data_IF_292064921131
#
_entry.id   IF_292064921131
#
_cell.length_a   1.000
_cell.length_b   1.000
_cell.length_c   1.000
_cell.angle_alpha   90.00
_cell.angle_beta   90.00
_cell.angle_gamma   90.00
#
_symmetry.space_group_name_H-M   'P 1'
#
loop_
_entity.id
_entity.type
_entity.pdbx_description
1 polymer ?
#
# COMPACT_ATOMS: atom_id res chain seq x y z
N UNK A 1 12.02 -14.63 14.81
CA UNK A 1 11.34 -13.44 13.97
C UNK A 1 11.66 -12.62 12.84
N UNK A 2 10.76 -12.98 11.63
CA UNK A 2 11.47 -12.55 10.53
C UNK A 2 10.68 -10.72 10.09
N UNK A 3 11.15 -10.28 9.56
CA UNK A 3 10.78 -9.04 9.23
C UNK A 3 10.83 -8.92 7.66
N UNK A 4 9.77 -8.50 7.07
CA UNK A 4 9.54 -8.02 5.75
C UNK A 4 9.98 -7.04 5.82
N UNK A 5 9.68 -6.97 4.09
CA UNK A 5 9.88 -5.42 3.04
C UNK A 5 8.68 -5.71 3.03
N UNK A 6 7.58 -4.60 2.62
CA UNK A 6 6.61 -3.72 2.02
C UNK A 6 6.89 -2.70 0.76
N UNK A 7 6.95 -3.24 -0.19
CA UNK A 7 6.31 -1.69 -1.14
C UNK A 7 4.77 -1.23 -1.35
N UNK A 8 4.27 -0.83 -1.54
CA UNK A 8 3.26 0.16 -1.16
C UNK A 8 2.80 0.96 -2.04
N UNK A 9 2.80 0.91 -3.22
CA UNK A 9 2.79 1.63 -4.42
C UNK A 9 1.71 2.28 -4.59
N UNK A 10 1.40 2.98 -5.90
CA UNK A 10 -0.65 4.03 -6.10
C UNK A 10 -0.99 2.72 -6.67
N UNK A 11 -0.77 2.20 -7.66
CA UNK A 11 -1.61 1.03 -8.50
C UNK A 11 -1.47 -0.48 -7.86
N UNK A 12 -0.08 -0.87 -7.38
CA UNK A 12 0.52 -2.36 -6.72
C UNK A 12 0.85 -1.91 -5.60
N UNK A 13 0.77 -3.06 -4.93
CA UNK A 13 1.66 -3.34 -3.27
C UNK A 13 2.62 -4.51 -3.68
N UNK A 14 4.00 -5.20 -3.09
CA UNK A 14 4.40 -6.07 -3.39
C UNK A 14 5.08 -6.12 -1.95
N UNK A 15 5.57 -7.80 -1.61
CA UNK A 15 5.79 -8.06 -0.40
C UNK A 15 7.14 -9.18 -0.47
N UNK A 16 8.37 -8.23 0.07
CA UNK A 16 9.36 -9.48 -0.09
C UNK A 16 9.79 -9.75 1.26
N UNK A 17 10.43 -11.16 1.68
CA UNK A 17 10.90 -11.62 2.79
C UNK A 17 12.79 -12.24 2.32
N UNK A 18 13.19 -11.52 3.74
CA UNK A 18 14.42 -12.07 3.57
C UNK A 18 15.06 -13.52 4.24
N UNK A 19 15.55 -14.76 3.12
CA UNK A 19 15.61 -15.96 3.22
C UNK A 19 17.24 -16.17 2.68
N UNK A 20 17.59 -17.15 3.74
CA UNK A 20 19.06 -17.67 3.00
C UNK A 20 20.24 -16.73 2.03
N UNK A 21 20.26 -15.27 3.14
CA UNK A 21 20.70 -14.15 2.18
C UNK A 21 20.65 -13.59 1.69
N UNK A 22 19.44 -13.73 0.53
CA UNK A 22 18.72 -12.80 -0.13
C UNK A 22 17.25 -12.28 0.17
N UNK A 23 17.23 -10.99 -0.28
CA UNK A 23 15.75 -10.82 -0.44
C UNK A 23 14.68 -11.43 -2.07
N UNK A 24 13.88 -11.88 -1.40
CA UNK A 24 12.54 -12.46 -2.68
C UNK A 24 11.37 -11.77 -2.46
N UNK A 25 11.05 -11.73 -3.62
CA UNK A 25 9.16 -11.08 -3.96
C UNK A 25 8.63 -12.26 -3.63
N UNK A 26 7.68 -12.67 -2.44
CA UNK A 26 6.81 -13.54 -2.34
C UNK A 26 5.49 -13.07 -3.75
N UNK A 27 4.96 -14.59 -4.21
CA UNK A 27 3.65 -14.71 -4.52
C UNK A 27 2.39 -14.46 -4.05
N UNK A 28 1.69 -14.11 -4.85
CA UNK A 28 0.32 -13.85 -3.80
C UNK A 28 -0.90 -15.10 -4.02
N UNK A 29 -1.78 -15.60 -3.57
CA UNK A 29 -2.72 -16.25 -3.80
C UNK A 29 -3.62 -16.93 -5.45
N UNK A 30 -3.01 -15.97 -6.65
CA UNK A 30 -2.89 -15.70 -7.90
C UNK A 30 -1.48 -16.41 -8.62
N UNK A 31 -0.48 -16.94 -7.66
CA UNK A 31 1.17 -16.75 -8.44
C UNK A 31 1.70 -15.58 -8.47
N UNK A 32 1.09 -14.16 -8.81
CA UNK A 32 1.88 -13.05 -8.58
C UNK A 32 2.30 -12.12 -8.09
N UNK A 33 3.65 -11.94 -7.89
CA UNK A 33 4.62 -11.17 -7.56
C UNK A 33 3.87 -9.78 -7.36
N UNK A 34 3.28 -9.39 -8.03
CA UNK A 34 2.83 -7.79 -7.53
C UNK A 34 1.28 -7.88 -7.40
N UNK A 35 0.40 -7.49 -6.56
CA UNK A 35 -1.02 -7.27 -6.13
C UNK A 35 -1.56 -6.15 -6.30
N UNK A 36 -2.78 -5.73 -7.05
CA UNK A 36 -3.08 -4.75 -7.23
C UNK A 36 -3.48 -4.15 -5.91
N UNK A 37 -2.98 -2.70 -5.44
CA UNK A 37 -3.45 -1.75 -4.96
C UNK A 37 -4.73 -1.09 -5.05
N UNK A 38 -6.04 -2.11 -5.26
CA UNK A 38 -7.37 -2.01 -5.37
C UNK A 38 -7.93 -2.50 -4.29
N UNK A 39 -9.47 -1.86 -3.72
CA UNK A 39 -10.01 -2.47 -2.99
C UNK A 39 -11.94 -2.24 -3.01
N UNK A 40 -12.46 -3.66 -3.57
CA UNK A 40 -14.01 -3.39 -4.03
C UNK A 40 -14.78 -3.78 -2.77
N UNK A 41 -15.74 -3.17 -1.99
CA UNK A 41 -16.57 -3.17 -1.80
C UNK A 41 -17.62 -3.39 -1.62
N UNK A 42 -18.05 -4.76 -0.95
CA UNK A 42 -20.10 -5.34 -1.29
C UNK A 42 -20.49 -4.96 -0.02
N UNK A 43 -21.61 -5.64 -0.40
CA UNK A 43 -22.21 -5.22 1.39
C UNK A 43 -22.05 -6.14 2.54
N UNK A 44 -21.54 -7.33 2.12
CA UNK A 44 -20.64 -8.08 3.30
C UNK A 44 -19.42 -8.40 2.85
N UNK A 45 -18.80 -7.58 2.37
CA UNK A 45 -17.65 -8.10 2.05
C UNK A 45 -16.73 -7.18 1.81
N UNK A 46 -15.21 -7.38 1.44
CA UNK A 46 -14.31 -6.41 0.75
C UNK A 46 -13.41 -7.19 0.32
N UNK A 47 -13.37 -6.95 -1.15
CA UNK A 47 -12.14 -7.39 -1.62
C UNK A 47 -11.12 -7.10 -2.20
N UNK A 48 -9.98 -7.69 -2.16
CA UNK A 48 -8.46 -6.84 -2.30
C UNK A 48 -7.74 -7.42 -3.70
N UNK A 49 -7.08 -6.81 -4.25
CA UNK A 49 -6.04 -6.78 -5.53
C UNK A 49 -6.86 -7.77 -7.08
N UNK A 50 -6.44 -8.68 -6.98
CA UNK A 50 -6.98 -9.06 -8.40
C UNK A 50 -8.56 -9.44 -9.16
N UNK A 51 -8.89 -9.55 -7.76
CA UNK A 51 -10.48 -10.05 -7.93
C UNK A 51 -11.29 -9.20 -7.70
N UNK A 52 -10.91 -7.38 -6.89
CA UNK A 52 -11.72 -6.33 -7.29
C UNK A 52 -11.14 -5.55 -8.62
N UNK A 53 -10.31 -5.91 -9.08
CA UNK A 53 -9.90 -4.98 -10.30
C UNK A 53 -10.49 -5.65 -11.28
N UNK A 54 -10.66 -6.78 -11.16
CA UNK A 54 -11.48 -7.67 -12.16
C UNK A 54 -13.33 -7.31 -12.16
N UNK A 55 -13.46 -7.03 -10.79
CA UNK A 55 -14.85 -7.00 -10.66
C UNK A 55 -15.16 -5.21 -10.81
N UNK A 56 -14.21 -4.54 -10.83
CA UNK A 56 -14.46 -3.03 -11.00
C UNK A 56 -15.31 -2.52 -12.29
N UNK A 57 -15.35 -2.99 -13.45
CA UNK A 57 -16.34 -2.34 -14.58
C UNK A 57 -17.62 -2.76 -14.00
N UNK A 58 -18.42 -3.42 -13.14
CA UNK A 58 -19.54 -3.72 -12.75
C UNK A 58 -19.87 -2.87 -11.19
N UNK A 59 -18.59 -2.81 -10.68
CA UNK A 59 -18.33 -2.55 -9.08
C UNK A 59 -17.89 -1.23 -9.26
N UNK A 60 -17.90 0.05 -9.83
CA UNK A 60 -16.99 1.32 -10.11
C UNK A 60 -17.18 2.12 -9.48
N UNK A 61 -18.60 2.26 -8.90
CA UNK A 61 -18.94 2.87 -7.57
C UNK A 61 -18.37 2.84 -6.08
N UNK A 62 -17.91 1.38 -5.99
CA UNK A 62 -17.44 0.62 -4.66
C UNK A 62 -16.27 0.30 -4.85
N UNK A 63 -15.49 0.58 -5.77
CA UNK A 63 -14.25 0.45 -5.71
C UNK A 63 -13.19 1.27 -5.96
N UNK A 64 -12.41 1.41 -5.08
CA UNK A 64 -11.01 2.15 -4.36
C UNK A 64 -9.76 1.75 -5.26
N UNK A 65 -9.22 3.07 -6.24
CA UNK A 65 -7.87 2.58 -6.41
C UNK A 65 -7.36 3.89 -6.12
N UNK A 66 -5.70 3.87 -6.47
CA UNK A 66 -4.62 4.40 -6.35
C UNK A 66 -5.20 5.26 -4.64
N UNK A 67 -5.46 4.51 -3.84
CA UNK A 67 -5.73 5.35 -2.73
C UNK A 67 -4.80 6.07 -1.88
N UNK A 68 -3.44 5.74 -2.39
CA UNK A 68 -2.13 6.32 -1.32
C UNK A 68 -2.13 7.65 -2.15
N UNK A 69 -2.89 8.22 -3.32
CA UNK A 69 -2.77 9.54 -3.72
C UNK A 69 -3.77 10.75 -2.58
N UNK A 70 -4.53 9.93 -1.94
CA UNK A 70 -5.39 10.78 -1.15
C UNK A 70 -5.05 10.24 0.49
N UNK A 71 -4.38 9.56 0.37
CA UNK A 71 -3.77 8.68 1.79
C UNK A 71 -2.83 10.12 2.80
N UNK A 72 -3.55 10.64 3.72
CA UNK A 72 -2.85 11.64 4.66
C UNK A 72 -3.24 12.89 3.96
N UNK A 73 -3.51 13.33 3.19
CA UNK A 73 -4.03 14.56 2.41
C UNK A 73 -5.42 14.85 3.63
N UNK A 74 -5.44 16.82 3.47
CA UNK A 74 -6.96 17.08 3.37
C UNK A 74 -7.79 16.68 2.08
N UNK A 75 -9.10 17.33 1.98
CA UNK A 75 -10.03 16.99 0.88
C UNK A 75 -9.65 18.43 0.21
N UNK A 76 -8.92 19.48 0.16
CA UNK A 76 -8.95 20.11 -0.64
C UNK A 76 -7.51 20.12 -1.35
N UNK A 77 -6.57 19.23 -0.95
CA UNK A 77 -5.56 19.04 -1.74
C UNK A 77 -5.71 18.82 -3.10
N UNK A 78 -4.86 19.61 -4.21
CA UNK A 78 -4.69 19.69 -5.24
C UNK A 78 -4.88 18.30 -5.84
N UNK A 79 -3.60 16.91 -5.26
CA UNK A 79 -3.83 15.50 -5.85
C UNK A 79 -5.25 15.01 -5.37
N UNK A 80 -5.70 15.49 -3.92
CA UNK A 80 -7.14 14.65 -4.01
C UNK A 80 -8.41 15.27 -4.73
N UNK A 81 -7.96 16.37 -4.94
CA UNK A 81 -9.64 16.76 -6.22
C UNK A 81 -9.22 16.11 -7.47
N UNK A 82 -7.55 16.31 -7.97
CA UNK A 82 -7.59 15.32 -9.12
C UNK A 82 -8.02 13.90 -8.90
N UNK A 83 -7.28 13.35 -8.29
CA UNK A 83 -8.40 12.19 -8.02
C UNK A 83 -9.52 11.42 -7.92
N UNK A 84 -10.15 12.74 -7.33
CA UNK A 84 -11.84 13.00 -7.09
C UNK A 84 -12.17 12.86 -8.39
N UNK A 85 -11.89 13.64 -9.54
CA UNK A 85 -12.11 14.08 -10.91
C UNK A 85 -12.04 12.37 -11.80
N UNK A 86 -10.77 11.70 -11.53
CA UNK A 86 -10.47 10.75 -12.32
C UNK A 86 -11.60 9.44 -11.81
N UNK A 87 -11.72 9.20 -10.81
CA UNK A 87 -12.28 8.13 -9.39
C UNK A 87 -13.64 7.83 -10.23
N UNK A 88 -14.49 7.01 -10.16
CA UNK A 88 -15.24 6.36 -10.27
C UNK A 88 -16.25 6.18 -8.87
N UNK A 89 -15.16 5.76 -7.88
CA UNK A 89 -15.99 5.62 -6.63
C UNK A 89 -15.91 6.71 -5.84
N UNK A 90 -17.04 7.34 -5.70
CA UNK A 90 -17.66 9.05 -5.06
C UNK A 90 -16.38 9.15 -4.06
N UNK A 91 -15.54 10.69 -3.50
CA UNK A 91 -14.84 10.98 -2.57
C UNK A 91 -15.51 12.29 -2.09
N UNK A 92 -16.28 12.52 -0.89
CA UNK A 92 -17.39 13.11 -0.41
C UNK A 92 -15.82 13.93 1.17
N UNK A 93 -16.00 15.00 1.34
CA UNK A 93 -16.04 15.85 2.25
C UNK A 93 -16.65 15.78 3.84
N UNK A 94 -15.61 15.28 4.88
CA UNK A 94 -16.42 15.07 6.21
C UNK A 94 -15.38 15.99 7.32
N UNK A 95 -15.63 16.53 7.50
CA UNK A 95 -14.53 17.58 8.17
C UNK A 95 -13.31 18.01 7.91
N UNK A 96 -13.41 18.31 6.80
CA UNK A 96 -11.83 18.75 5.93
C UNK A 96 -11.25 17.14 5.25
N UNK A 97 -11.62 16.38 6.07
CA UNK A 97 -11.15 15.02 5.48
C UNK A 97 -11.56 14.39 4.24
N UNK A 98 -11.02 13.64 3.35
CA UNK A 98 -11.35 13.11 2.01
C UNK A 98 -12.09 11.80 2.63
N UNK A 99 -13.38 11.33 2.11
CA UNK A 99 -13.90 10.26 3.17
C UNK A 99 -14.58 9.18 1.44
N UNK A 100 -14.21 7.93 0.91
CA UNK A 100 -14.79 7.22 -0.10
C UNK A 100 -16.45 6.82 0.55
N UNK A 101 -17.40 7.47 -0.63
CA UNK A 101 -18.35 6.99 -0.06
C UNK A 101 -18.92 5.41 -1.04
N UNK A 102 -19.31 4.73 -0.20
CA UNK A 102 -19.59 3.35 -0.64
C UNK A 102 -21.56 3.33 -0.72
N UNK A 103 -21.88 2.97 -1.97
CA UNK A 103 -23.23 3.01 -1.70
C UNK A 103 -23.99 1.27 -2.16
N UNK A 104 -24.59 0.41 -1.09
CA UNK A 104 -25.16 -0.63 -1.16
C UNK A 104 -26.79 -0.51 -0.18
N UNK A 105 -26.89 -1.25 0.81
CA UNK A 105 -28.11 -1.44 1.30
C UNK A 105 -28.04 0.04 2.35
N UNK A 106 -26.95 0.32 2.78
CA UNK A 106 -26.61 1.80 3.31
C UNK A 106 -25.44 2.18 3.29
N UNK A 107 -25.66 3.81 2.82
CA UNK A 107 -24.21 4.31 2.74
C UNK A 107 -23.36 4.52 3.85
N UNK A 108 -22.13 4.17 3.47
CA UNK A 108 -21.28 4.35 4.34
C UNK A 108 -19.69 4.83 3.68
N UNK A 109 -19.10 5.59 4.92
CA UNK A 109 -18.33 5.85 4.41
C UNK A 109 -16.60 5.63 5.13
N UNK A 110 -16.17 5.57 4.15
CA UNK A 110 -14.95 4.84 4.80
C UNK A 110 -13.32 5.63 4.04
N UNK A 111 -12.18 5.85 5.10
CA UNK A 111 -11.42 6.36 4.93
C UNK A 111 -10.28 5.87 4.65
N UNK A 112 -9.50 6.44 3.74
CA UNK A 112 -8.45 6.54 2.73
C UNK A 112 -7.59 5.23 3.83
N UNK A 113 -7.31 5.67 5.04
CA UNK A 113 -6.35 4.85 6.23
C UNK A 113 -7.10 3.49 5.98
N UNK A 114 -8.58 3.37 6.15
CA UNK A 114 -8.95 1.51 6.52
C UNK A 114 -8.98 1.11 5.24
N UNK A 115 -8.46 1.82 3.55
CA UNK A 115 -8.44 0.84 2.64
C UNK A 115 -7.06 1.39 2.30
N UNK A 116 -6.39 1.33 3.04
CA UNK A 116 -4.85 1.48 2.75
C UNK A 116 -4.36 -0.07 3.74
N UNK A 117 -5.23 0.29 4.95
CA UNK A 117 -5.09 -1.27 6.05
C UNK A 117 -5.49 -2.22 5.08
N UNK A 118 -6.18 -2.30 4.68
CA UNK A 118 -7.05 -3.90 3.65
C UNK A 118 -5.84 -4.08 2.65
N UNK A 119 -4.84 -3.55 1.83
CA UNK A 119 -4.34 -4.04 1.43
C UNK A 119 -2.50 -4.02 1.96
N UNK A 120 -2.74 -3.44 2.86
CA UNK A 120 -1.40 -3.60 3.98
C UNK A 120 -1.64 -5.15 4.63
N UNK A 121 -3.08 -5.77 4.89
CA UNK A 121 -3.21 -6.89 5.36
C UNK A 121 -3.06 -7.70 4.60
N UNK A 122 -3.81 -7.66 3.64
CA UNK A 122 -3.37 -8.91 2.38
C UNK A 122 -1.83 -9.23 2.09
N UNK A 123 -1.16 -7.79 2.03
CA UNK A 123 0.59 -8.37 1.84
C UNK A 123 0.87 -8.63 3.49
N UNK A 124 0.34 -8.36 4.23
CA UNK A 124 0.36 -9.64 5.54
C UNK A 124 0.02 -10.84 5.50
N UNK A 125 -1.05 -11.28 4.88
CA UNK A 125 -1.26 -12.57 4.32
C UNK A 125 -0.60 -13.18 3.31
N UNK A 126 0.01 -12.64 2.90
CA UNK A 126 0.77 -13.06 1.71
C UNK A 126 2.16 -13.54 2.36
N UNK A 127 2.75 -12.80 3.12
CA UNK A 127 4.39 -13.45 3.80
C UNK A 127 4.27 -14.59 4.75
N UNK A 128 2.99 -14.33 5.39
CA UNK A 128 2.66 -15.28 6.85
C UNK A 128 2.31 -16.72 5.70
N UNK A 129 1.63 -16.86 4.26
CA UNK A 129 1.15 -18.05 3.72
C UNK A 129 2.97 -18.59 3.29
N UNK A 130 3.84 -17.16 2.77
CA UNK A 130 4.82 -18.11 2.06
C UNK A 130 6.04 -18.13 2.70
N UNK A 131 6.06 -17.84 4.34
CA UNK A 131 6.63 -18.00 5.40
C UNK A 131 6.11 -19.37 6.26
N UNK A 132 4.97 -20.13 6.45
CA UNK A 132 4.06 -20.93 7.03
C UNK A 132 4.43 -20.02 8.83
N UNK A 133 4.93 -18.96 8.42
CA UNK A 133 5.25 -18.26 10.37
C UNK A 133 3.69 -17.04 10.50
N UNK A 134 4.10 -16.22 11.62
CA UNK A 134 3.13 -15.06 12.00
C UNK A 134 4.37 -14.31 11.73
N UNK A 135 4.09 -13.12 11.42
CA UNK A 135 4.91 -11.84 10.38
C UNK A 135 4.04 -10.92 11.58
N UNK A 136 5.19 -10.19 12.23
CA UNK A 136 4.47 -9.07 12.96
C UNK A 136 5.43 -7.90 12.29
N UNK A 137 6.72 -7.78 12.15
CA UNK A 137 7.69 -6.79 11.75
C UNK A 137 7.98 -6.21 9.90
N UNK A 138 7.75 -5.11 10.01
CA UNK A 138 7.72 -4.58 8.90
C UNK A 138 8.39 -3.22 8.18
N UNK A 139 9.14 -3.36 7.67
CA UNK A 139 9.86 -1.98 6.78
C UNK A 139 9.17 -1.77 5.57
N UNK A 140 8.57 -0.46 5.70
CA UNK A 140 7.90 -0.10 4.07
C UNK A 140 8.46 1.28 3.65
N UNK A 141 8.30 0.57 2.41
CA UNK A 141 8.76 1.77 1.71
C UNK A 141 7.55 3.38 1.23
N UNK A 142 8.03 4.06 1.20
CA UNK A 142 7.16 5.86 1.30
C UNK A 142 8.28 6.33 -0.43
N UNK A 143 7.20 7.17 -0.93
CA UNK A 143 7.92 7.96 -1.89
C UNK A 143 8.58 9.15 -1.15
N UNK A 144 9.54 9.65 -1.80
CA UNK A 144 10.43 10.92 -1.27
C UNK A 144 9.70 12.17 -0.88
N UNK A 145 8.75 12.52 -2.02
CA UNK A 145 7.91 13.53 -1.71
C UNK A 145 7.30 13.82 -0.63
N UNK A 146 6.70 12.55 -0.30
CA UNK A 146 5.54 12.15 0.84
C UNK A 146 6.34 13.03 2.02
N UNK A 147 4.78 13.69 2.30
CA UNK A 147 4.89 14.82 3.56
C UNK A 147 5.00 14.02 5.06
N UNK A 148 5.16 14.84 6.05
CA UNK A 148 5.05 14.02 7.45
C UNK A 148 3.89 13.46 7.59
N UNK A 149 2.58 13.64 7.18
CA UNK A 149 1.42 13.95 7.35
C UNK A 149 0.56 12.35 6.48
N UNK A 150 1.50 12.52 5.49
CA UNK A 150 1.35 11.13 4.73
C UNK A 150 2.19 10.04 5.01
N UNK A 151 3.43 10.26 5.75
CA UNK A 151 4.10 9.31 6.19
C UNK A 151 3.44 8.28 7.37
N UNK A 152 2.97 9.26 8.75
CA UNK A 152 2.24 8.98 9.90
C UNK A 152 0.80 8.16 9.28
N UNK A 153 -0.11 9.11 8.47
CA UNK A 153 -1.19 8.06 8.53
C UNK A 153 -0.69 6.57 7.65
N UNK A 154 0.64 6.66 7.14
CA UNK A 154 0.16 5.26 6.15
C UNK A 154 0.91 4.40 6.90
N UNK A 155 1.46 4.93 8.07
CA UNK A 155 2.38 4.30 9.15
C UNK A 155 1.12 3.56 10.37
N UNK A 156 0.31 4.09 10.67
CA UNK A 156 -1.18 4.02 11.36
C UNK A 156 -1.95 2.78 10.76
N UNK A 157 -1.72 3.35 9.24
CA UNK A 157 -2.62 2.33 8.28
C UNK A 157 -1.84 0.67 8.42
N UNK A 158 -0.84 0.67 8.62
CA UNK A 158 0.24 -0.67 8.99
C UNK A 158 0.30 -1.03 10.21
N UNK A 159 0.23 -0.04 11.08
CA UNK A 159 0.04 -0.92 12.30
C UNK A 159 -1.70 -1.00 12.85
N UNK A 160 -2.83 -0.62 12.36
CA UNK A 160 -4.00 -1.07 12.05
C UNK A 160 -4.03 -2.41 11.56
N UNK A 161 -3.45 -2.89 10.48
CA UNK A 161 -2.94 -3.82 9.53
C UNK A 161 -2.25 -5.22 10.44
N UNK A 162 -1.95 -4.37 11.49
CA UNK A 162 -1.42 -6.03 12.57
C UNK A 162 0.46 -5.45 11.84
N UNK A 163 0.66 -4.74 11.82
CA UNK A 163 2.27 -4.72 11.78
C UNK A 163 3.04 -3.50 12.66
N UNK A 164 4.22 -3.89 13.03
CA UNK A 164 5.13 -3.50 14.18
C UNK A 164 6.09 -2.69 13.10
N UNK A 165 5.88 -1.23 12.83
CA UNK A 165 6.50 -0.98 11.36
C UNK A 165 7.83 -0.44 12.13
N UNK A 166 8.86 -1.38 11.67
CA UNK A 166 10.00 -0.89 12.25
C UNK A 166 10.91 0.12 11.34
N UNK A 167 11.05 0.64 10.53
CA UNK A 167 11.02 1.71 9.40
C UNK A 167 10.42 2.06 8.40
N UNK A 168 9.91 3.45 8.09
CA UNK A 168 9.91 3.95 6.26
C UNK A 168 11.22 4.17 5.58
N UNK A 169 11.27 3.62 4.57
CA UNK A 169 12.53 4.27 3.75
C UNK A 169 11.85 4.50 2.47
N UNK A 170 12.97 5.18 1.81
CA UNK A 170 12.42 5.95 1.06
C UNK A 170 12.52 4.71 -0.20
N UNK A 171 11.42 4.73 -1.11
CA UNK A 171 11.77 4.50 -2.67
C UNK A 171 12.90 4.33 -3.32
N UNK A 172 13.43 4.89 -3.63
CA UNK A 172 14.97 5.00 -4.41
C UNK A 172 15.97 4.56 -3.18
N UNK A 173 15.87 4.68 -1.97
CA UNK A 173 16.81 4.00 -1.17
C UNK A 173 16.75 2.08 -1.08
N UNK A 174 15.31 1.82 -1.02
CA UNK A 174 15.17 0.87 -1.40
C UNK A 174 15.67 -0.24 -2.64
N UNK A 175 15.52 0.35 -3.58
CA UNK A 175 15.42 0.34 -5.04
C UNK A 175 17.36 0.20 -5.14
N UNK A 176 18.15 1.13 -4.62
CA UNK A 176 19.78 0.94 -4.60
C UNK A 176 20.06 -0.22 -3.40
N UNK A 177 19.46 -0.43 -2.58
CA UNK A 177 19.60 -1.73 -1.59
C UNK A 177 19.53 -2.70 -2.30
N UNK A 178 18.19 -2.74 -3.19
CA UNK A 178 17.78 -3.96 -3.81
C UNK A 178 19.14 -4.38 -5.03
N UNK A 179 19.99 -3.21 -5.43
CA UNK A 179 21.22 -3.92 -6.36
C UNK A 179 22.13 -4.00 -6.02
N UNK A 180 22.54 -3.95 -4.66
CA UNK A 180 23.41 -3.99 -3.64
C UNK A 180 24.26 -2.62 -3.59
N UNK A 181 24.10 -1.19 -4.09
CA UNK A 181 24.54 -0.13 -4.19
C UNK A 181 24.20 0.47 -2.98
N UNK A 182 25.55 -0.03 -1.46
CA UNK A 182 25.29 0.66 -0.55
C UNK A 182 25.43 -1.05 0.52
N UNK A 183 25.92 -1.81 0.37
CA UNK A 183 26.20 -2.81 1.58
C UNK A 183 27.60 -3.37 1.50
N UNK A 184 28.19 -3.35 0.19
CA UNK A 184 29.44 -3.66 0.30
C UNK A 184 30.30 -2.54 -0.28
N UNK A 185 31.31 -1.32 0.52
CA UNK A 185 32.00 -0.74 -0.06
C UNK A 185 33.30 -0.18 0.60
N UNK A 186 34.31 -1.08 0.69
CA UNK A 186 35.34 -0.53 1.93
C UNK A 186 36.25 0.92 1.01
N UNK A 187 35.85 1.53 -0.23
CA UNK A 187 36.62 2.64 -0.67
C UNK A 187 36.16 3.45 -1.63
N UNK A 188 35.34 2.92 -2.53
CA UNK A 188 34.98 3.50 -3.50
C UNK A 188 33.13 4.74 -3.44
N UNK A 189 33.59 5.81 -3.99
CA UNK A 189 32.21 6.60 -4.96
C UNK A 189 31.62 6.24 -5.79
N UNK A 190 30.32 5.78 -5.83
CA UNK A 190 29.39 5.10 -6.70
C UNK A 190 28.49 6.34 -6.82
N UNK A 191 27.78 6.58 -7.93
CA UNK A 191 27.04 7.57 -8.55
C UNK A 191 26.01 6.34 -9.00
N UNK A 192 24.40 6.47 -8.57
CA UNK A 192 23.34 5.44 -9.33
C UNK A 192 22.49 7.31 -9.30
N UNK A 193 21.50 6.57 -10.69
CA UNK A 193 20.36 7.21 -10.90
C UNK A 193 19.58 6.59 -11.11
N UNK A 194 17.98 6.61 -9.82
CA UNK A 194 16.66 6.03 -10.19
C UNK A 194 15.92 6.90 -10.52
N UNK A 195 15.17 6.65 -11.36
CA UNK A 195 13.79 7.50 -12.63
C UNK A 195 12.64 6.38 -11.91
#
# INVERSE_FOLDING_TARGET
MAAIGVHFGYTCACVAIFKDGRAEVVANDAGDRVTPAVVAYRDTEQIVGIAAKQGRVRNAANTVVKVKQVLGRSFEDPEVQTHKAESKCPLVNKGEKPMYEMTGETTRHVAPQDVAKLILHKMKETAQSALGADVTEAVITVPFEFAHAQKAALRAAAEAAGFRVLRLIHEPAAALLAYGIGQDCPSGKRYAMNY
#
